data_IF_285201398676
#
_entry.id   IF_285201398676
#
_cell.length_a   1.000
_cell.length_b   1.000
_cell.length_c   1.000
_cell.angle_alpha   90.00
_cell.angle_beta   90.00
_cell.angle_gamma   90.00
#
_symmetry.space_group_name_H-M   'P 1'
#
loop_
_entity.id
_entity.type
_entity.pdbx_description
1 polymer ?
#
# COMPACT_ATOMS: atom_id res chain seq x y z
N UNK A 1 -12.77 -13.38 4.55
CA UNK A 1 -12.86 -14.77 3.20
C UNK A 1 -12.72 -15.90 3.25
N UNK A 2 -13.67 -16.63 2.57
CA UNK A 2 -13.73 -17.77 2.74
C UNK A 2 -13.11 -18.77 1.91
N UNK A 3 -12.49 -19.45 2.42
CA UNK A 3 -11.07 -20.63 2.17
C UNK A 3 -11.39 -21.90 1.73
N UNK A 4 -11.11 -22.59 1.10
CA UNK A 4 -10.62 -24.06 0.68
C UNK A 4 -9.36 -24.46 1.27
N UNK A 5 -9.63 -25.83 1.99
CA UNK A 5 -8.38 -25.91 2.52
C UNK A 5 -8.43 -27.53 1.83
N UNK A 6 -6.97 -27.86 1.28
CA UNK A 6 -6.89 -29.52 0.71
C UNK A 6 -5.81 -29.54 1.49
N UNK A 7 -5.82 -30.86 2.44
CA UNK A 7 -4.26 -31.77 2.55
C UNK A 7 -4.87 -32.89 3.09
N UNK A 8 -3.46 -33.58 3.66
CA UNK A 8 -3.98 -34.97 4.20
C UNK A 8 -2.94 -34.68 6.05
N UNK A 9 -3.86 -35.55 6.41
CA UNK A 9 -2.77 -36.26 7.90
C UNK A 9 -1.31 -36.82 7.35
N UNK A 10 -0.70 -36.65 8.48
CA UNK A 10 0.76 -37.13 8.04
C UNK A 10 1.70 -36.77 9.30
N UNK A 11 2.04 -38.27 9.89
CA UNK A 11 2.95 -37.92 10.57
C UNK A 11 4.35 -37.25 10.68
N UNK A 12 4.14 -36.23 11.55
CA UNK A 12 5.27 -34.94 11.77
C UNK A 12 6.51 -35.05 12.36
N UNK A 13 7.76 -35.50 11.42
CA UNK A 13 9.16 -35.75 12.14
C UNK A 13 9.89 -34.92 12.81
N UNK A 14 10.60 -34.84 13.42
CA UNK A 14 11.84 -34.12 14.11
C UNK A 14 11.03 -32.49 14.95
N UNK A 15 9.61 -33.34 15.63
CA UNK A 15 9.25 -32.40 17.02
C UNK A 15 10.30 -32.73 17.94
N UNK A 16 10.95 -31.95 18.38
CA UNK A 16 12.35 -32.26 19.69
C UNK A 16 10.97 -32.19 20.59
N UNK A 17 9.87 -32.83 21.31
CA UNK A 17 9.08 -32.71 22.13
C UNK A 17 9.31 -33.63 23.28
N UNK A 18 9.85 -33.36 24.66
CA UNK A 18 9.76 -34.37 25.68
C UNK A 18 8.32 -34.76 26.10
N UNK A 19 8.25 -35.68 26.55
CA UNK A 19 7.04 -35.85 27.39
C UNK A 19 7.26 -35.25 29.19
N UNK A 20 6.56 -35.75 29.85
CA UNK A 20 6.50 -34.88 31.01
C UNK A 20 7.78 -35.88 32.05
N UNK A 21 7.84 -37.17 31.63
CA UNK A 21 9.00 -37.81 32.23
C UNK A 21 9.99 -37.90 31.14
N UNK A 22 10.42 -36.70 30.28
CA UNK A 22 11.90 -36.67 29.69
C UNK A 22 11.71 -37.21 28.30
N UNK A 23 10.91 -38.08 28.18
CA UNK A 23 11.48 -39.66 26.92
C UNK A 23 11.12 -38.13 25.92
N UNK A 24 11.50 -39.01 24.59
CA UNK A 24 11.23 -38.35 23.58
C UNK A 24 9.68 -39.29 23.06
N UNK A 25 9.13 -38.09 22.48
CA UNK A 25 7.84 -38.23 22.25
C UNK A 25 7.39 -38.64 21.11
N UNK A 26 6.59 -39.74 20.43
CA UNK A 26 6.36 -40.67 19.06
C UNK A 26 6.26 -39.24 18.21
N UNK A 27 6.00 -39.29 16.78
CA UNK A 27 6.02 -38.72 15.57
C UNK A 27 4.41 -38.08 15.77
N UNK A 28 3.91 -36.96 15.80
CA UNK A 28 2.43 -36.50 16.22
C UNK A 28 1.54 -36.54 14.74
N UNK A 29 0.45 -37.26 14.63
CA UNK A 29 -0.05 -36.80 13.32
C UNK A 29 -0.42 -35.37 13.07
N UNK A 30 0.01 -34.61 11.94
CA UNK A 30 -0.13 -32.95 11.69
C UNK A 30 -0.71 -32.99 10.15
N UNK A 31 -1.90 -32.25 10.58
CA UNK A 31 -2.68 -31.61 9.02
C UNK A 31 -1.27 -30.75 8.80
N UNK A 32 -1.07 -31.44 7.46
CA UNK A 32 -0.88 -30.47 5.99
C UNK A 32 -1.62 -30.12 4.97
N UNK A 33 -1.87 -29.11 4.82
CA UNK A 33 -2.57 -28.34 3.80
C UNK A 33 -2.24 -27.15 3.29
N UNK A 34 -3.07 -27.07 2.16
CA UNK A 34 -3.06 -26.05 1.65
C UNK A 34 -3.94 -24.76 1.26
N UNK A 35 -4.04 -23.75 2.01
CA UNK A 35 -5.26 -23.03 1.57
C UNK A 35 -5.72 -21.95 0.42
N UNK A 36 -6.50 -22.20 -0.48
CA UNK A 36 -6.79 -21.24 -1.54
C UNK A 36 -8.18 -20.72 -1.49
N UNK A 37 -7.87 -19.54 -1.84
CA UNK A 37 -9.17 -18.71 -2.00
C UNK A 37 -10.86 -19.18 -2.17
N UNK A 38 -11.57 -19.30 -2.33
CA UNK A 38 -12.91 -19.79 -2.62
C UNK A 38 -13.10 -19.43 -3.98
N UNK A 39 -13.07 -18.33 -4.00
CA UNK A 39 -12.91 -17.69 -5.51
C UNK A 39 -11.44 -16.82 -5.50
N UNK A 40 -11.16 -17.43 -6.79
CA UNK A 40 -10.02 -16.79 -7.29
C UNK A 40 -9.57 -15.63 -7.42
N UNK A 41 -9.29 -14.33 -6.94
CA UNK A 41 -9.53 -12.98 -7.07
C UNK A 41 -9.34 -12.58 -8.79
N UNK A 42 -9.84 -11.76 -8.89
CA UNK A 42 -10.31 -11.87 -10.91
C UNK A 42 -8.73 -11.19 -10.92
N UNK A 43 -8.52 -10.86 -11.83
CA UNK A 43 -6.78 -11.01 -12.68
C UNK A 43 -6.72 -9.20 -12.17
N UNK A 44 -7.87 -8.65 -12.31
CA UNK A 44 -7.48 -7.50 -12.10
C UNK A 44 -7.57 -7.12 -10.87
N UNK A 45 -8.36 -7.20 -9.72
CA UNK A 45 -7.76 -7.42 -8.28
C UNK A 45 -6.86 -7.67 -8.10
N UNK A 46 -5.86 -8.90 -8.50
CA UNK A 46 -4.70 -9.53 -8.44
C UNK A 46 -3.62 -8.16 -8.81
N UNK A 47 -3.81 -7.65 -10.13
CA UNK A 47 -2.93 -7.13 -10.33
C UNK A 47 -3.04 -5.12 -10.01
N UNK A 48 -4.27 -4.61 -9.42
CA UNK A 48 -4.75 -3.65 -8.35
C UNK A 48 -4.07 -3.68 -6.83
N UNK A 49 -3.77 -5.00 -6.86
CA UNK A 49 -3.09 -4.81 -5.48
C UNK A 49 -1.65 -4.93 -5.39
N UNK A 50 -1.30 -5.00 -6.55
CA UNK A 50 0.01 -5.28 -6.67
C UNK A 50 0.87 -3.93 -7.43
N UNK A 51 -0.36 -2.99 -8.02
CA UNK A 51 0.02 -1.34 -8.32
C UNK A 51 0.55 -0.70 -7.41
N UNK A 52 1.97 -0.37 -7.02
CA UNK A 52 2.49 0.22 -6.24
C UNK A 52 2.78 1.62 -7.47
N UNK A 53 3.14 2.80 -7.44
CA UNK A 53 2.79 3.71 -8.38
C UNK A 53 3.33 4.68 -7.52
N UNK A 54 4.10 5.60 -8.73
CA UNK A 54 4.95 7.07 -7.69
C UNK A 54 4.07 8.80 -8.32
N UNK A 55 4.75 9.38 -7.77
CA UNK A 55 3.67 10.63 -7.84
C UNK A 55 5.58 11.93 -7.95
N UNK A 56 5.72 12.63 -8.15
CA UNK A 56 6.79 13.43 -8.05
C UNK A 56 6.03 14.78 -7.67
N UNK A 57 6.92 15.90 -6.47
CA UNK A 57 6.08 17.43 -6.41
C UNK A 57 7.38 17.80 -6.08
N UNK A 58 6.81 19.56 -6.13
CA UNK A 58 8.02 20.11 -5.35
C UNK A 58 7.71 20.06 -4.61
N UNK A 59 8.52 21.20 -3.49
CA UNK A 59 8.48 21.33 -2.27
C UNK A 59 7.24 22.07 -1.50
N UNK A 60 6.14 22.36 -2.31
CA UNK A 60 4.88 23.00 -1.70
C UNK A 60 4.00 22.03 -2.15
N UNK A 61 4.63 21.18 -2.69
CA UNK A 61 3.26 20.02 -3.01
C UNK A 61 2.49 19.97 -3.81
N UNK A 62 3.58 20.70 -4.74
CA UNK A 62 2.89 21.04 -6.53
C UNK A 62 3.36 19.75 -7.33
N UNK A 63 1.98 18.69 -8.07
CA UNK A 63 2.34 17.80 -8.88
C UNK A 63 3.11 18.10 -10.05
N UNK A 64 4.52 17.41 -10.21
CA UNK A 64 5.24 17.17 -11.50
C UNK A 64 4.94 16.21 -12.26
N UNK A 65 4.58 15.16 -12.35
CA UNK A 65 4.07 14.22 -12.60
C UNK A 65 4.13 12.96 -12.00
N UNK A 66 3.90 11.81 -12.68
CA UNK A 66 3.16 10.40 -12.07
C UNK A 66 3.87 9.51 -13.27
N UNK A 67 4.38 8.09 -12.34
CA UNK A 67 4.53 6.61 -13.41
C UNK A 67 3.25 6.33 -14.33
N UNK A 68 3.97 5.63 -15.16
CA UNK A 68 2.78 4.96 -15.97
C UNK A 68 1.64 4.03 -15.17
N UNK A 69 1.77 3.64 -13.95
CA UNK A 69 0.98 2.88 -13.18
C UNK A 69 0.16 4.06 -12.49
N UNK A 70 0.98 4.98 -12.24
CA UNK A 70 0.04 6.07 -11.60
C UNK A 70 -0.86 7.29 -12.82
N UNK A 71 -0.51 7.13 -13.93
CA UNK A 71 -1.49 7.44 -14.93
C UNK A 71 -2.59 6.53 -15.52
N UNK A 72 -2.19 5.13 -14.84
CA UNK A 72 -3.65 4.46 -15.34
C UNK A 72 -4.24 4.28 -14.06
N UNK A 73 -3.81 4.22 -12.49
CA UNK A 73 -4.64 4.51 -11.78
C UNK A 73 -5.42 5.89 -11.62
N UNK A 74 -5.07 6.76 -11.32
CA UNK A 74 -5.56 8.10 -11.32
C UNK A 74 -6.54 8.73 -12.88
N UNK A 75 -5.81 8.26 -13.94
CA UNK A 75 -6.52 8.72 -15.23
C UNK A 75 -5.87 9.61 -15.34
N UNK A 76 -4.93 10.91 -15.02
CA UNK A 76 -4.30 11.65 -15.39
C UNK A 76 -3.37 11.66 -16.28
N UNK A 77 -3.12 12.65 -17.55
CA UNK A 77 -2.01 13.02 -17.76
C UNK A 77 -0.71 13.65 -17.11
N UNK A 78 0.16 13.37 -17.10
CA UNK A 78 1.24 14.34 -16.69
C UNK A 78 0.91 16.10 -16.65
N UNK A 79 0.49 16.58 -17.46
CA UNK A 79 0.34 17.90 -18.17
C UNK A 79 -1.03 18.52 -17.18
N UNK A 80 -1.94 17.29 -17.36
CA UNK A 80 -3.10 17.75 -16.63
C UNK A 80 -2.91 17.73 -14.74
N UNK A 81 -1.90 16.93 -14.43
CA UNK A 81 -1.88 17.03 -13.05
C UNK A 81 -1.02 18.40 -12.48
N UNK A 82 -0.09 18.72 -13.76
CA UNK A 82 0.49 20.03 -13.40
C UNK A 82 -0.67 21.43 -13.62
N UNK A 83 -1.23 21.05 -14.15
CA UNK A 83 -2.53 22.34 -14.39
C UNK A 83 -3.42 22.55 -13.19
N UNK A 84 -3.71 21.60 -12.42
CA UNK A 84 -4.88 21.73 -11.47
C UNK A 84 -4.29 22.05 -9.87
N UNK A 85 -3.16 22.84 -9.96
CA UNK A 85 -2.31 23.54 -8.97
C UNK A 85 -1.62 22.53 -8.07
N UNK A 86 -1.95 22.87 -6.73
CA UNK A 86 -1.30 22.06 -5.77
C UNK A 86 -1.65 20.71 -5.70
N UNK A 87 -1.00 19.73 -4.92
CA UNK A 87 -0.91 18.36 -4.76
C UNK A 87 -2.57 18.28 -3.71
N UNK A 88 -2.74 19.10 -3.22
CA UNK A 88 -3.99 19.19 -2.31
C UNK A 88 -5.24 18.83 -2.48
N UNK A 89 -5.47 19.85 -4.05
CA UNK A 89 -6.85 19.52 -4.68
C UNK A 89 -7.17 18.09 -5.52
N UNK A 90 -5.75 17.38 -4.98
CA UNK A 90 -6.68 16.13 -5.41
C UNK A 90 -6.74 14.87 -4.01
N UNK A 91 -6.93 15.64 -2.87
CA UNK A 91 -6.40 14.93 -1.30
C UNK A 91 -8.42 15.42 -1.09
N UNK A 92 -9.13 14.09 -0.86
CA UNK A 92 -10.31 14.30 -0.49
C UNK A 92 -10.36 15.20 0.89
N UNK A 93 -11.42 16.27 1.54
CA UNK A 93 -11.69 17.37 2.18
C UNK A 93 -11.40 16.82 3.80
N UNK A 94 -12.37 15.32 4.41
CA UNK A 94 -11.96 14.87 5.33
C UNK A 94 -10.32 14.80 5.50
N UNK A 95 -9.67 14.16 4.57
CA UNK A 95 -8.36 13.76 4.57
C UNK A 95 -7.45 15.16 4.66
N UNK A 96 -7.56 15.99 4.53
CA UNK A 96 -6.68 17.13 4.47
C UNK A 96 -6.41 17.18 5.52
N UNK A 97 -6.56 17.87 6.48
CA UNK A 97 -5.71 17.75 8.10
C UNK A 97 -4.61 17.11 8.25
N UNK A 98 -4.80 16.09 8.08
CA UNK A 98 -3.79 15.13 8.55
C UNK A 98 -2.77 14.97 7.45
N UNK A 99 -3.09 14.68 6.36
CA UNK A 99 -2.31 15.18 4.80
C UNK A 99 -1.09 16.11 5.04
N UNK A 100 -1.62 16.98 5.63
CA UNK A 100 -1.22 18.77 5.86
C UNK A 100 0.03 18.42 6.52
N UNK A 101 -0.78 17.88 8.05
CA UNK A 101 0.74 17.82 9.23
C UNK A 101 1.90 16.47 8.86
N UNK A 102 1.49 15.60 7.31
CA UNK A 102 2.14 14.93 6.96
C UNK A 102 3.25 15.83 6.53
N UNK A 103 2.58 16.82 5.54
CA UNK A 103 3.52 17.29 4.60
C UNK A 103 4.43 18.19 6.01
N UNK A 104 4.06 18.87 6.49
CA UNK A 104 4.97 19.79 7.57
C UNK A 104 5.75 18.40 8.15
N UNK A 105 5.32 17.90 8.69
CA UNK A 105 6.20 16.94 9.86
C UNK A 105 7.18 16.19 7.59
N UNK A 106 7.18 15.60 6.99
CA UNK A 106 8.21 15.80 6.05
C UNK A 106 9.16 16.41 5.90
N UNK A 107 8.96 18.03 5.81
CA UNK A 107 9.84 18.91 5.27
C UNK A 107 10.57 19.17 6.68
N UNK A 108 10.14 18.78 8.27
CA UNK A 108 11.16 18.37 9.21
C UNK A 108 11.76 17.34 9.26
N UNK A 109 11.62 16.22 9.14
CA UNK A 109 12.27 15.48 9.04
C UNK A 109 12.90 14.80 7.93
N UNK A 110 12.41 14.83 6.53
CA UNK A 110 12.64 13.86 5.14
C UNK A 110 11.60 12.96 5.08
N UNK A 111 10.65 12.05 5.75
CA UNK A 111 9.52 11.60 5.38
C UNK A 111 8.03 11.89 5.85
N UNK A 112 7.34 11.65 5.27
CA UNK A 112 5.73 11.30 5.89
C UNK A 112 5.13 10.34 6.25
N UNK A 113 5.77 9.61 7.66
CA UNK A 113 5.22 8.28 7.49
C UNK A 113 4.10 7.28 7.05
N UNK A 114 4.06 6.46 6.84
CA UNK A 114 2.95 5.86 6.10
C UNK A 114 1.22 6.43 6.41
N UNK A 115 0.30 6.35 5.92
CA UNK A 115 -0.83 6.81 5.85
C UNK A 115 -1.92 6.79 5.03
N UNK A 116 -3.02 6.35 5.39
CA UNK A 116 -3.93 6.32 4.26
C UNK A 116 -4.85 7.23 4.16
N UNK A 117 -5.39 7.49 2.78
CA UNK A 117 -6.42 8.35 2.65
C UNK A 117 -6.65 8.59 0.87
N UNK A 118 -8.09 9.38 0.85
CA UNK A 118 -8.44 9.44 -0.77
C UNK A 118 -7.90 10.23 -1.69
N UNK A 119 -7.45 10.18 -3.13
CA UNK A 119 -6.79 10.98 -4.35
C UNK A 119 -7.62 10.88 -4.82
N UNK A 120 -8.32 12.13 -5.47
CA UNK A 120 -9.00 11.88 -6.96
C UNK A 120 -8.67 11.95 -7.88
N UNK A 121 -9.88 10.98 -8.63
CA UNK A 121 -10.07 10.65 -10.03
C UNK A 121 -9.96 11.45 -11.16
N UNK A 122 -9.48 11.41 -12.14
CA UNK A 122 -9.88 12.03 -13.57
C UNK A 122 -11.11 11.66 -13.60
N UNK A 123 -12.08 10.76 -13.14
CA UNK A 123 -13.71 10.29 -13.52
C UNK A 123 -14.41 10.91 -12.44
N UNK A 124 -13.56 12.11 -11.38
CA UNK A 124 -14.26 12.55 -9.61
C UNK A 124 -14.81 11.78 -9.68
N UNK A 125 -14.07 9.95 -9.27
CA UNK A 125 -13.96 9.29 -8.13
C UNK A 125 -13.20 9.41 -7.03
N UNK A 126 -13.50 8.35 -6.02
CA UNK A 126 -11.99 8.76 -4.64
C UNK A 126 -11.73 7.41 -4.47
N UNK A 127 -10.08 7.20 -4.80
CA UNK A 127 -9.62 5.81 -4.56
C UNK A 127 -9.02 6.45 -3.14
N UNK A 128 -9.05 5.46 -2.52
CA UNK A 128 -8.19 4.69 -1.16
C UNK A 128 -6.51 5.00 -1.84
N UNK A 129 -5.62 5.42 -0.97
CA UNK A 129 -4.71 4.63 -1.35
C UNK A 129 -3.73 4.84 0.20
N UNK A 130 -2.69 3.78 -0.03
CA UNK A 130 -1.58 3.66 1.48
C UNK A 130 -0.57 4.43 0.62
N UNK A 131 -0.23 5.24 0.95
CA UNK A 131 0.85 6.21 0.94
C UNK A 131 2.09 6.72 1.90
N UNK A 132 3.16 6.90 1.53
CA UNK A 132 4.51 7.13 2.22
C UNK A 132 5.38 8.23 1.39
N UNK A 133 5.54 9.82 1.78
CA UNK A 133 6.54 10.41 0.82
C UNK A 133 7.55 10.71 1.46
N UNK A 134 8.22 11.39 0.62
CA UNK A 134 10.12 11.77 1.35
C UNK A 134 10.47 12.26 0.22
N UNK A 135 11.30 13.15 0.88
CA UNK A 135 12.30 14.70 0.28
C UNK A 135 13.37 13.21 -0.58
N UNK A 136 13.87 14.26 -1.75
CA UNK A 136 14.69 13.82 -2.05
C UNK A 136 16.16 14.82 -2.37
N UNK A 137 17.28 14.28 -2.10
CA UNK A 137 18.05 15.66 -2.03
C UNK A 137 19.23 15.91 -2.82
N UNK A 138 19.58 17.13 -3.40
CA UNK A 138 20.54 17.70 -4.31
C UNK A 138 21.46 18.44 -3.40
N UNK A 139 22.73 18.30 -3.82
CA UNK A 139 23.76 19.50 -2.95
C UNK A 139 23.30 19.70 -1.37
N UNK A 140 23.00 18.46 -0.85
CA UNK A 140 22.55 18.77 0.74
C UNK A 140 21.72 19.40 0.83
N UNK A 141 20.38 19.63 0.17
CA UNK A 141 19.32 20.68 0.37
C UNK A 141 18.34 19.44 -0.60
N UNK A 142 17.06 19.91 0.36
CA UNK A 142 15.47 18.86 0.03
C UNK A 142 15.42 19.91 -2.30
N UNK A 143 14.97 19.16 -2.98
CA UNK A 143 14.77 19.10 -4.27
C UNK A 143 13.70 19.03 -4.82
N UNK A 144 13.11 17.77 -4.14
CA UNK A 144 11.45 16.96 -4.57
C UNK A 144 10.65 16.56 -3.81
N UNK A 145 9.69 16.63 -3.86
CA UNK A 145 8.79 15.19 -3.24
C UNK A 145 8.82 13.89 -3.83
N UNK A 146 9.04 12.85 -3.60
CA UNK A 146 8.31 11.44 -4.19
C UNK A 146 7.25 11.37 -3.09
N UNK A 147 6.12 10.46 -3.21
CA UNK A 147 5.38 9.95 -3.04
C UNK A 147 5.14 8.63 -3.59
N UNK A 148 5.29 7.28 -2.74
CA UNK A 148 4.87 6.06 -3.12
C UNK A 148 3.58 5.28 -2.44
N UNK A 149 2.99 4.89 -3.34
CA UNK A 149 1.25 4.73 -3.08
C UNK A 149 0.78 3.27 -3.55
N UNK A 150 0.20 3.03 -2.66
CA UNK A 150 -0.45 1.30 -2.98
C UNK A 150 -2.31 2.20 -2.95
N UNK A 151 -2.44 1.46 -4.06
CA UNK A 151 -4.19 1.40 -4.35
C UNK A 151 -4.58 0.57 -3.38
N UNK A 152 -5.72 1.22 -2.62
CA UNK A 152 -6.68 0.16 -1.57
C UNK A 152 -7.87 -0.17 -2.26
N UNK A 153 -8.59 -1.43 -1.64
CA UNK A 153 -9.99 -1.68 -1.56
C UNK A 153 -10.92 0.19 -0.99
N UNK A 154 -12.01 -0.56 -1.40
CA UNK A 154 -12.90 0.26 -0.19
C UNK A 154 -12.80 -0.37 1.11
N UNK A 155 -12.70 -1.72 1.21
CA UNK A 155 -12.81 -2.24 2.77
C UNK A 155 -11.83 -2.02 3.21
N UNK A 156 -10.47 -2.11 2.09
CA UNK A 156 -9.02 -2.21 3.18
C UNK A 156 -8.99 -0.42 3.27
N UNK A 157 -9.27 0.73 2.36
CA UNK A 157 -9.48 2.00 3.33
C UNK A 157 -10.21 2.74 4.13
N UNK A 158 -11.19 1.87 4.63
CA UNK A 158 -12.55 2.22 5.69
C UNK A 158 -12.04 1.61 7.05
N UNK A 159 -11.15 0.90 7.29
CA UNK A 159 -10.44 0.25 8.74
C UNK A 159 -9.77 1.03 9.52
#
# INVERSE_FOLDING_TARGET
LAMNFQGRLKFLHGQNKKGKDGAPLSPQLALFAVATPLQPPSILEIRTKNFIFRTKHKLDFTPTGCDAKGKIVLGYTEAELCMRGTGYQFIHAADMLYCAENHVRMMKTGESGMTVFRLLTKENRWAWVQANARLVYKNGRPDYIIATQRPLTDEEGAE
#
